data_IF_333101313348
#
_entry.id   IF_333101313348
#
_cell.length_a   1.000
_cell.length_b   1.000
_cell.length_c   1.000
_cell.angle_alpha   90.00
_cell.angle_beta   90.00
_cell.angle_gamma   90.00
#
_symmetry.space_group_name_H-M   'P 1'
#
loop_
_entity.id
_entity.type
_entity.pdbx_description
1 polymer ?
#
# COMPACT_ATOMS: atom_id res chain seq x y z
N UNK A 1 2.40 5.77 -5.17
CA UNK A 1 3.06 4.70 -6.24
C UNK A 1 1.42 3.34 -6.01
N UNK A 2 1.08 2.77 -5.38
CA UNK A 2 0.01 2.10 -6.03
C UNK A 2 -1.50 2.67 -6.67
N UNK A 3 -1.36 4.02 -5.51
CA UNK A 3 -3.07 5.04 -6.66
C UNK A 3 -2.50 5.23 -7.84
N UNK A 4 -0.99 5.80 -8.46
CA UNK A 4 -0.52 5.62 -9.46
C UNK A 4 -1.08 4.74 -10.30
N UNK A 5 -0.45 3.79 -10.12
CA UNK A 5 -0.56 2.34 -10.81
C UNK A 5 -2.37 1.85 -11.25
N UNK A 6 -3.27 1.89 -9.91
CA UNK A 6 -4.40 1.73 -10.52
C UNK A 6 -5.01 2.66 -11.00
N UNK A 7 -4.38 4.45 -11.24
CA UNK A 7 -4.88 5.19 -12.03
C UNK A 7 -4.70 5.07 -13.31
N UNK A 8 -3.31 4.93 -13.79
CA UNK A 8 -2.56 4.42 -14.79
C UNK A 8 -3.59 3.49 -15.23
N UNK A 9 -3.57 2.17 -14.90
CA UNK A 9 -3.89 0.89 -15.52
C UNK A 9 -5.63 1.24 -15.86
N UNK A 10 -6.38 1.92 -14.98
CA UNK A 10 -7.94 2.29 -15.08
C UNK A 10 -7.71 3.09 -16.44
N UNK A 11 -7.18 3.93 -16.63
CA UNK A 11 -7.35 5.10 -18.01
C UNK A 11 -6.83 4.36 -18.80
N UNK A 12 -5.48 3.64 -19.01
CA UNK A 12 -5.17 2.59 -20.28
C UNK A 12 -6.30 1.27 -20.67
N UNK A 13 -6.71 0.48 -19.72
CA UNK A 13 -7.33 -0.61 -19.89
C UNK A 13 -9.15 0.61 -20.72
N UNK A 14 -9.63 1.67 -20.04
CA UNK A 14 -10.59 2.65 -20.63
C UNK A 14 -10.68 2.91 -22.01
N UNK A 15 -9.42 3.41 -22.29
CA UNK A 15 -8.87 4.01 -23.54
C UNK A 15 -8.30 3.21 -24.76
N UNK A 16 -7.69 1.70 -24.44
CA UNK A 16 -7.80 0.50 -25.15
C UNK A 16 -9.10 -0.42 -25.49
N UNK A 17 -10.01 -0.11 -24.54
CA UNK A 17 -11.11 -1.59 -24.91
C UNK A 17 -12.11 -0.34 -25.47
N UNK A 18 -12.41 0.88 -25.44
CA UNK A 18 -13.29 1.90 -26.16
C UNK A 18 -13.31 1.06 -27.30
N UNK A 19 -15.04 1.13 -27.69
CA UNK A 19 -16.15 1.83 -27.21
C UNK A 19 -16.60 0.88 -26.01
N UNK A 20 -16.16 -0.20 -25.53
CA UNK A 20 -17.11 -1.08 -25.02
C UNK A 20 -16.81 -1.25 -23.50
N UNK A 21 -15.87 -0.97 -23.35
CA UNK A 21 -15.05 -0.52 -21.59
C UNK A 21 -15.62 0.36 -20.86
N UNK A 22 -16.73 0.10 -19.83
CA UNK A 22 -16.87 0.73 -19.09
C UNK A 22 -15.69 1.53 -17.84
N UNK A 23 -15.61 2.07 -17.34
CA UNK A 23 -14.59 3.11 -16.63
C UNK A 23 -14.87 2.17 -15.09
N UNK A 24 -15.88 1.27 -15.04
CA UNK A 24 -15.75 0.78 -13.50
C UNK A 24 -15.67 -1.18 -14.18
N UNK A 25 -15.49 -1.12 -15.08
CA UNK A 25 -14.41 -2.63 -15.76
C UNK A 25 -13.64 -2.40 -15.78
N UNK A 26 -12.88 -1.29 -16.13
CA UNK A 26 -11.39 -0.81 -16.55
C UNK A 26 -10.39 -0.72 -15.04
N UNK A 27 -11.19 -0.15 -14.43
CA UNK A 27 -10.58 -0.29 -12.55
C UNK A 27 -10.76 -1.45 -12.13
N UNK A 28 -11.80 -2.47 -12.31
CA UNK A 28 -12.15 -3.65 -11.87
C UNK A 28 -11.01 -4.58 -12.39
N UNK A 29 -10.80 -4.11 -13.85
CA UNK A 29 -10.03 -4.98 -14.05
C UNK A 29 -8.56 -4.37 -13.58
N UNK A 30 -7.96 -3.80 -13.41
CA UNK A 30 -6.98 -2.98 -12.42
C UNK A 30 -6.45 -3.54 -11.32
N UNK A 31 -7.41 -3.67 -10.75
CA UNK A 31 -7.83 -4.02 -8.96
C UNK A 31 -7.19 -5.13 -9.65
N UNK A 32 -7.99 -6.61 -10.17
CA UNK A 32 -8.04 -8.20 -10.04
C UNK A 32 -6.77 -8.19 -10.61
N UNK A 33 -6.07 -7.47 -11.55
CA UNK A 33 -4.80 -7.74 -11.87
C UNK A 33 -3.58 -7.40 -11.08
N UNK A 34 -4.17 -6.53 -10.10
CA UNK A 34 -2.84 -5.98 -9.44
C UNK A 34 -2.80 -6.81 -7.92
N UNK A 35 -3.96 -7.08 -7.21
CA UNK A 35 -4.75 -8.00 -6.31
C UNK A 35 -3.87 -9.57 -7.15
N UNK A 36 -3.66 -9.72 -7.94
CA UNK A 36 -3.17 -11.30 -8.49
C UNK A 36 -4.54 -12.32 -8.27
N UNK A 37 -5.61 -11.75 -8.35
CA UNK A 37 -6.68 -12.56 -8.63
C UNK A 37 -6.87 -13.37 -9.98
N UNK A 38 -7.16 -12.57 -11.42
CA UNK A 38 -6.97 -13.05 -12.30
C UNK A 38 -8.42 -13.60 -12.88
N UNK A 39 -9.39 -12.78 -12.84
CA UNK A 39 -10.61 -13.72 -13.43
C UNK A 39 -10.83 -13.96 -14.88
N UNK A 40 -10.16 -13.55 -15.44
CA UNK A 40 -9.98 -13.18 -17.06
C UNK A 40 -9.99 -11.65 -17.41
N UNK A 41 -9.77 -11.87 -18.75
CA UNK A 41 -9.68 -10.42 -19.25
C UNK A 41 -11.27 -9.67 -19.12
N UNK A 42 -11.62 -8.98 -18.54
CA UNK A 42 -13.03 -7.90 -18.30
C UNK A 42 -12.78 -7.22 -19.32
N UNK A 43 -12.25 -6.43 -19.68
CA UNK A 43 -12.04 -5.42 -20.97
C UNK A 43 -11.76 -6.56 -22.02
N UNK A 44 -12.50 -6.58 -22.99
CA UNK A 44 -12.21 -7.29 -24.27
C UNK A 44 -11.19 -6.66 -24.85
N UNK A 45 -9.85 -7.66 -25.21
CA UNK A 45 -8.47 -7.00 -25.69
C UNK A 45 -7.93 -7.74 -26.71
N UNK A 46 -9.02 -8.53 -27.33
CA UNK A 46 -8.71 -9.80 -28.30
C UNK A 46 -8.23 -9.05 -29.61
N UNK A 47 -9.09 -8.00 -30.13
CA UNK A 47 -8.39 -6.97 -30.95
C UNK A 47 -6.92 -6.18 -30.56
N UNK A 48 -6.55 -6.09 -29.60
CA UNK A 48 -5.40 -5.45 -29.14
C UNK A 48 -4.01 -6.00 -28.45
N UNK A 49 -3.51 -6.40 -29.66
CA UNK A 49 -2.62 -7.15 -29.01
C UNK A 49 -1.45 -6.67 -27.93
N UNK A 50 -1.18 -5.31 -28.13
CA UNK A 50 -0.45 -4.18 -27.62
C UNK A 50 -1.04 -3.93 -25.68
N UNK A 51 -2.48 -3.98 -25.79
CA UNK A 51 -3.40 -4.04 -24.55
C UNK A 51 -2.63 -5.31 -23.61
N UNK A 52 -2.66 -6.39 -24.05
CA UNK A 52 -1.81 -7.79 -23.44
C UNK A 52 -0.07 -7.12 -23.01
N UNK A 53 0.51 -6.22 -23.80
CA UNK A 53 1.73 -6.52 -23.24
C UNK A 53 1.49 -5.13 -22.20
N UNK A 54 0.66 -4.09 -22.32
CA UNK A 54 -0.01 -3.46 -21.25
C UNK A 54 -0.10 -3.82 -19.90
N UNK A 55 -1.03 -4.92 -19.71
CA UNK A 55 -1.60 -5.91 -18.82
C UNK A 55 -0.45 -6.52 -18.24
N UNK A 56 0.78 -6.42 -18.83
CA UNK A 56 1.85 -7.69 -18.45
C UNK A 56 2.53 -6.28 -17.89
N UNK A 57 2.93 -5.29 -18.29
CA UNK A 57 3.53 -4.11 -17.16
C UNK A 57 3.03 -3.34 -16.48
N UNK A 58 1.73 -3.36 -16.04
CA UNK A 58 0.74 -2.77 -15.19
C UNK A 58 1.10 -4.19 -13.77
N UNK A 59 0.83 -5.25 -14.23
CA UNK A 59 1.28 -6.53 -13.26
C UNK A 59 2.63 -6.35 -12.80
N UNK A 60 3.07 -6.32 -13.08
CA UNK A 60 4.86 -6.44 -12.92
C UNK A 60 5.16 -5.38 -11.98
N UNK A 61 4.57 -3.78 -12.35
CA UNK A 61 4.51 -2.70 -10.97
C UNK A 61 4.08 -2.91 -10.51
N UNK A 62 2.82 -3.74 -11.19
CA UNK A 62 1.58 -3.69 -9.61
C UNK A 62 1.76 -4.67 -8.64
N UNK A 63 2.53 -5.75 -8.45
CA UNK A 63 2.91 -6.72 -7.92
C UNK A 63 3.87 -6.01 -6.82
N UNK A 64 4.83 -5.60 -7.48
CA UNK A 64 5.68 -5.07 -6.89
C UNK A 64 5.34 -3.68 -5.45
N UNK A 65 4.20 -2.60 -6.19
CA UNK A 65 3.96 -1.98 -5.46
C UNK A 65 3.05 -2.31 -4.06
N UNK A 66 2.14 -3.87 -4.48
CA UNK A 66 1.24 -4.19 -3.82
C UNK A 66 2.52 -5.62 -2.83
N UNK A 67 3.00 -5.95 -2.82
CA UNK A 67 4.24 -6.52 -2.28
C UNK A 67 4.86 -5.95 -1.05
N UNK A 68 5.28 -4.29 -1.96
CA UNK A 68 5.65 -3.59 -0.89
C UNK A 68 5.02 -3.31 0.56
N UNK A 69 4.05 -2.69 -0.13
CA UNK A 69 2.68 -2.27 1.05
C UNK A 69 2.77 -2.94 2.36
N UNK A 70 2.57 -4.29 1.60
CA UNK A 70 2.41 -5.53 2.08
C UNK A 70 3.45 -5.95 3.43
N UNK A 71 4.83 -5.90 2.72
CA UNK A 71 6.06 -5.49 3.34
C UNK A 71 6.11 -4.29 4.69
N UNK A 72 6.05 -3.17 4.01
CA UNK A 72 6.09 -2.22 4.95
C UNK A 72 4.79 -2.20 5.90
N UNK A 73 3.36 -3.00 5.64
CA UNK A 73 2.47 -3.36 6.91
C UNK A 73 2.85 -3.89 7.99
N UNK A 74 3.64 -4.88 7.19
CA UNK A 74 3.85 -6.16 8.19
C UNK A 74 5.12 -5.30 9.64
N UNK A 75 5.83 -4.81 8.76
CA UNK A 75 7.26 -3.90 9.74
C UNK A 75 6.68 -3.13 10.41
N UNK A 76 5.56 -2.11 10.06
CA UNK A 76 4.56 -1.49 10.49
C UNK A 76 3.99 -1.77 12.32
N UNK A 77 3.61 -3.71 11.98
CA UNK A 77 2.87 -4.41 13.11
C UNK A 77 3.85 -4.71 14.13
N UNK A 78 5.03 -4.69 13.35
CA UNK A 78 6.60 -5.55 14.04
C UNK A 78 6.81 -4.75 15.22
N UNK A 79 7.21 -3.34 14.30
CA UNK A 79 7.51 -2.14 14.72
C UNK A 79 6.79 -1.36 15.26
N UNK A 80 5.81 -2.12 15.95
CA UNK A 80 4.81 -1.45 16.53
C UNK A 80 4.95 -1.33 17.84
N UNK A 81 6.00 -0.55 18.15
CA UNK A 81 6.15 0.19 19.46
C UNK A 81 5.05 1.17 19.84
N UNK A 82 4.03 0.83 19.55
CA UNK A 82 2.95 1.33 20.74
C UNK A 82 3.07 1.16 21.82
N UNK A 83 3.23 -0.10 22.46
CA UNK A 83 3.87 0.37 23.74
C UNK A 83 4.97 1.05 24.00
N UNK A 84 6.28 1.34 23.10
CA UNK A 84 6.84 2.13 23.64
C UNK A 84 6.11 3.38 23.94
N UNK A 85 5.60 3.73 23.03
CA UNK A 85 4.77 5.16 23.16
C UNK A 85 4.06 5.67 23.96
N UNK A 86 3.43 4.62 23.98
CA UNK A 86 2.27 4.72 25.39
C UNK A 86 2.31 4.73 26.76
N UNK A 87 4.04 3.75 26.90
CA UNK A 87 5.37 4.00 28.07
C UNK A 87 5.28 5.15 28.65
N UNK A 88 5.73 5.70 27.10
CA UNK A 88 6.50 7.26 27.52
C UNK A 88 5.54 7.96 27.99
N UNK A 89 4.19 8.20 27.40
CA UNK A 89 3.42 9.20 27.75
C UNK A 89 2.78 8.51 29.08
N UNK A 90 2.74 7.20 29.52
CA UNK A 90 2.54 6.85 30.84
C UNK A 90 2.99 7.44 31.80
N UNK A 91 4.81 7.28 31.61
CA UNK A 91 5.74 7.65 32.52
C UNK A 91 6.06 9.10 32.64
N UNK A 92 5.48 10.03 31.26
CA UNK A 92 5.38 11.12 31.30
C UNK A 92 4.75 11.93 32.66
N UNK A 93 2.96 11.44 32.15
CA UNK A 93 2.26 11.52 33.39
C UNK A 93 2.55 11.61 34.81
N UNK A 94 3.03 10.25 34.77
CA UNK A 94 3.33 9.60 36.11
C UNK A 94 4.40 10.58 36.65
N UNK A 95 5.28 10.90 36.16
CA UNK A 95 6.41 12.46 36.21
C UNK A 95 5.57 13.80 36.38
N UNK A 96 4.65 14.14 35.04
CA UNK A 96 3.84 15.60 35.73
C UNK A 96 3.02 15.63 37.24
N UNK A 97 2.25 14.66 37.46
CA UNK A 97 2.08 14.06 39.16
C UNK A 97 2.90 14.19 40.08
N UNK A 98 4.23 14.24 40.20
CA UNK A 98 4.88 14.21 41.35
C UNK A 98 5.35 15.06 41.50
N UNK A 99 5.36 15.86 42.89
CA UNK A 99 5.63 17.59 43.30
C UNK A 99 6.75 16.99 44.00
N UNK A 100 8.38 17.84 44.47
CA UNK A 100 9.32 17.84 44.68
C UNK A 100 9.94 16.75 44.82
N UNK A 101 10.06 16.06 43.23
CA UNK A 101 10.85 15.13 42.94
C UNK A 101 12.40 15.64 42.76
N UNK A 102 13.60 14.55 42.59
CA UNK A 102 14.55 14.71 42.17
C UNK A 102 15.55 13.86 40.60
N UNK A 103 15.43 14.52 39.60
CA UNK A 103 15.77 14.02 38.78
C UNK A 103 17.43 13.22 39.05
N UNK A 104 17.96 11.91 38.72
CA UNK A 104 19.20 11.44 39.01
C UNK A 104 19.74 11.00 37.53
N UNK A 105 20.62 11.92 36.98
CA UNK A 105 21.04 11.57 35.88
C UNK A 105 22.56 10.89 36.14
N UNK A 106 22.17 9.75 35.34
CA UNK A 106 23.21 8.44 35.78
C UNK A 106 24.16 8.52 34.31
N UNK A 107 25.58 8.61 34.17
CA UNK A 107 26.23 8.11 32.62
C UNK A 107 25.67 6.72 33.00
N UNK A 108 25.65 6.16 32.00
CA UNK A 108 25.77 4.69 31.69
C UNK A 108 27.52 4.03 31.36
N UNK A 109 28.03 3.19 31.80
CA UNK A 109 29.35 2.76 31.65
C UNK A 109 29.41 2.79 30.33
N UNK A 110 30.52 3.44 29.09
CA UNK A 110 30.57 2.46 27.99
C UNK A 110 31.37 1.24 28.24
#
# INVERSE_FOLDING_TARGET
MLILVHLLGTVGYHTIGRPQASWIDSFYMTFITVATIGYGETVDLSAHPMGRLFTVGIAIVGIGAMSYLFSTMVALLLESDLNAVLRKRRMQRQISDMSRHYIICGVGRV
#
